data_IF_425135527982
#
_entry.id   IF_425135527982
#
_cell.length_a   1.000
_cell.length_b   1.000
_cell.length_c   1.000
_cell.angle_alpha   90.00
_cell.angle_beta   90.00
_cell.angle_gamma   90.00
#
_symmetry.space_group_name_H-M   'P 1'
#
loop_
_entity.id
_entity.type
_entity.pdbx_description
1 polymer ?
#
# COMPACT_ATOMS: atom_id res chain seq x y z
N UNK A 1 14.57 -5.40 7.53
CA UNK A 1 15.27 -3.93 7.72
C UNK A 1 16.00 -3.22 6.83
N UNK A 2 16.83 -3.92 6.11
CA UNK A 2 17.82 -3.39 4.85
C UNK A 2 17.02 -2.44 4.05
N UNK A 3 16.01 -2.94 3.25
CA UNK A 3 15.42 -1.63 2.59
C UNK A 3 14.48 -0.82 2.97
N UNK A 4 14.02 -0.53 4.27
CA UNK A 4 13.64 0.61 4.94
C UNK A 4 14.83 1.19 5.67
N UNK A 5 15.99 0.99 5.57
CA UNK A 5 17.10 2.03 5.82
C UNK A 5 17.67 2.23 4.67
N UNK A 6 17.69 1.80 3.27
CA UNK A 6 18.33 2.15 2.30
C UNK A 6 17.45 3.51 1.98
N UNK A 7 16.33 2.95 1.77
CA UNK A 7 15.11 4.17 1.71
C UNK A 7 14.96 5.59 2.38
N UNK A 8 15.21 5.06 3.84
CA UNK A 8 15.65 6.78 4.70
C UNK A 8 16.79 7.35 3.82
N UNK A 9 17.97 6.64 4.15
CA UNK A 9 19.41 7.26 3.28
C UNK A 9 18.67 7.68 1.89
N UNK A 10 17.82 7.09 1.17
CA UNK A 10 17.93 7.53 -0.44
C UNK A 10 16.47 9.05 0.14
N UNK A 11 15.84 9.33 1.12
CA UNK A 11 14.79 9.89 0.98
C UNK A 11 13.63 9.55 0.90
N UNK A 12 13.41 8.27 0.64
CA UNK A 12 12.12 7.16 -0.05
C UNK A 12 11.24 7.45 1.04
N UNK A 13 10.01 7.97 0.94
CA UNK A 13 9.06 7.97 2.34
C UNK A 13 8.46 6.36 2.27
N UNK A 14 8.60 6.43 3.86
CA UNK A 14 7.92 5.14 4.53
C UNK A 14 5.92 5.39 4.90
N UNK A 15 5.49 4.57 4.34
CA UNK A 15 4.11 4.45 4.39
C UNK A 15 3.64 3.37 4.56
N UNK A 16 3.09 3.07 6.14
CA UNK A 16 2.51 1.83 6.70
C UNK A 16 1.49 1.11 6.50
N UNK A 17 0.76 0.85 4.89
CA UNK A 17 -0.07 0.27 4.83
C UNK A 17 -0.08 -1.23 4.64
N UNK A 18 -0.63 -1.90 6.14
CA UNK A 18 0.00 -3.29 5.80
C UNK A 18 -1.09 -4.38 5.02
N UNK A 19 -2.79 -4.49 4.75
CA UNK A 19 -3.56 -5.20 4.18
C UNK A 19 -2.32 -4.84 2.60
N UNK A 20 -2.24 -3.94 2.01
CA UNK A 20 -1.81 -3.62 0.91
C UNK A 20 -0.20 -3.83 0.82
N UNK A 21 0.57 -3.61 1.88
CA UNK A 21 1.97 -4.52 1.56
C UNK A 21 1.35 -6.14 1.22
N UNK A 22 0.77 -6.64 2.17
CA UNK A 22 0.59 -8.37 2.14
C UNK A 22 -0.02 -8.51 0.54
N UNK A 23 -0.82 -7.99 0.13
CA UNK A 23 -1.59 -7.94 -1.24
C UNK A 23 -0.46 -7.99 -2.19
N UNK A 24 0.66 -6.59 -2.62
CA UNK A 24 1.46 -6.83 -3.08
C UNK A 24 2.74 -8.36 -2.72
N UNK A 25 3.03 -8.12 -2.14
CA UNK A 25 3.89 -9.42 -1.60
C UNK A 25 3.39 -10.23 -2.21
N UNK A 26 1.97 -11.02 -2.01
CA UNK A 26 1.48 -12.05 -2.31
C UNK A 26 1.30 -12.37 -3.90
N UNK A 27 0.98 -11.23 -4.79
CA UNK A 27 0.11 -11.20 -5.83
C UNK A 27 1.07 -10.18 -7.04
N UNK A 28 2.05 -10.23 -6.45
CA UNK A 28 2.93 -9.75 -7.84
C UNK A 28 4.37 -10.11 -7.39
N UNK A 29 5.45 -10.72 -8.00
CA UNK A 29 6.63 -11.17 -8.06
C UNK A 29 7.75 -9.28 -8.86
N UNK A 30 8.75 -9.83 -8.12
CA UNK A 30 9.96 -8.60 -8.58
C UNK A 30 9.91 -8.69 -10.38
N UNK A 31 9.78 -7.25 -10.96
CA UNK A 31 9.53 -6.73 -12.56
C UNK A 31 8.23 -6.88 -12.62
N UNK A 32 7.25 -7.84 -12.20
CA UNK A 32 5.71 -7.62 -11.99
C UNK A 32 5.12 -6.53 -12.11
N UNK A 33 3.91 -6.39 -12.94
CA UNK A 33 3.38 -5.38 -13.46
C UNK A 33 2.39 -5.64 -12.05
N UNK A 34 1.84 -4.17 -11.39
CA UNK A 34 0.92 -4.28 -10.02
C UNK A 34 -1.12 -5.11 -10.74
N UNK A 35 -1.57 -5.88 -10.27
CA UNK A 35 -2.48 -6.61 -10.19
C UNK A 35 -3.99 -5.56 -10.58
N UNK A 36 -4.10 -5.63 -11.33
CA UNK A 36 -5.77 -4.64 -11.89
C UNK A 36 -6.60 -3.86 -10.12
N UNK A 37 -6.63 -5.18 -9.48
CA UNK A 37 -7.56 -5.40 -8.81
C UNK A 37 -6.35 -4.66 -7.55
N UNK A 38 -5.62 -4.12 -7.62
CA UNK A 38 -4.98 -3.19 -6.50
C UNK A 38 -4.54 -1.84 -7.22
N UNK A 39 -5.29 -1.29 -8.31
CA UNK A 39 -4.63 -0.20 -8.94
C UNK A 39 -5.07 1.05 -8.04
N UNK A 40 -6.48 1.28 -7.69
CA UNK A 40 -7.01 2.23 -6.82
C UNK A 40 -5.99 2.34 -5.12
N UNK A 41 -5.92 1.20 -4.24
CA UNK A 41 -5.49 1.18 -3.49
C UNK A 41 -3.65 2.14 -3.66
N UNK A 42 -3.08 1.53 -4.60
CA UNK A 42 -1.97 1.35 -5.04
C UNK A 42 -1.44 3.64 -5.44
N UNK A 43 -2.75 3.62 -6.18
CA UNK A 43 -2.79 5.20 -6.87
C UNK A 43 -3.23 5.92 -5.54
N UNK A 44 -3.64 5.75 -4.55
CA UNK A 44 -4.14 6.64 -3.45
C UNK A 44 -2.58 6.62 -2.80
N UNK A 45 -2.23 5.76 -3.06
CA UNK A 45 -0.73 5.79 -2.17
C UNK A 45 0.35 6.78 -2.61
N UNK A 46 0.25 6.56 -4.38
CA UNK A 46 0.40 7.64 -5.08
C UNK A 46 0.63 8.82 -5.18
N UNK A 47 -0.80 9.57 -4.85
CA UNK A 47 -1.21 10.47 -5.04
C UNK A 47 -0.92 11.16 -3.17
N UNK A 48 -0.85 10.21 -2.17
CA UNK A 48 -0.64 10.84 -1.20
C UNK A 48 1.01 10.93 -1.31
N UNK A 49 1.93 10.08 -1.76
CA UNK A 49 3.30 9.99 -1.97
C UNK A 49 3.34 11.55 -2.84
N UNK A 50 3.16 11.78 -3.34
CA UNK A 50 2.98 13.03 -4.41
C UNK A 50 2.83 14.45 -3.96
N UNK A 51 1.54 14.35 -2.95
CA UNK A 51 1.43 15.51 -2.14
C UNK A 51 2.45 15.57 -1.27
N UNK A 52 3.04 14.60 -0.30
CA UNK A 52 3.87 14.86 0.80
C UNK A 52 5.05 15.07 0.01
N UNK A 53 5.63 15.16 -1.65
CA UNK A 53 6.62 15.74 -1.65
C UNK A 53 6.23 17.00 -2.07
N UNK A 54 4.94 17.39 -2.94
CA UNK A 54 4.70 18.86 -3.25
C UNK A 54 4.85 19.64 -1.66
N UNK A 55 4.44 19.17 -0.34
CA UNK A 55 4.36 20.09 0.77
C UNK A 55 5.68 20.33 1.05
N UNK A 56 6.86 19.36 0.88
CA UNK A 56 8.15 19.63 1.09
C UNK A 56 8.92 20.09 0.53
N UNK A 57 8.88 20.98 -0.59
CA UNK A 57 9.08 21.44 -1.90
C UNK A 57 8.35 23.18 -2.03
N UNK A 58 7.01 23.64 -1.16
CA UNK A 58 6.41 24.03 -1.75
C UNK A 58 5.89 24.82 -0.70
N UNK A 59 5.56 24.06 1.05
CA UNK A 59 5.40 24.36 1.77
C UNK A 59 3.27 24.18 1.74
N UNK A 60 2.87 24.68 2.35
CA UNK A 60 1.19 25.01 2.54
C UNK A 60 0.74 23.85 3.35
N UNK A 61 -0.62 23.24 3.14
CA UNK A 61 -1.41 22.36 3.94
C UNK A 61 -0.52 21.46 4.14
N UNK A 62 -0.33 20.55 5.07
CA UNK A 62 -0.13 18.97 5.27
C UNK A 62 -1.07 18.13 4.42
N UNK A 63 -1.00 17.20 3.32
CA UNK A 63 -1.55 16.08 3.16
C UNK A 63 -1.48 14.81 4.29
N UNK A 64 -3.24 14.61 4.38
CA UNK A 64 -3.28 13.85 5.63
C UNK A 64 -3.22 12.37 5.22
N UNK A 65 -2.66 11.90 6.20
CA UNK A 65 -1.90 10.18 6.05
C UNK A 65 -3.01 9.08 5.77
N UNK A 66 -3.45 8.64 4.19
CA UNK A 66 -4.57 7.43 4.10
C UNK A 66 -4.68 6.68 5.46
N UNK A 67 -6.04 6.24 6.17
CA UNK A 67 -5.75 5.92 7.71
C UNK A 67 -6.28 4.85 7.10
N UNK A 68 -7.21 4.20 5.80
CA UNK A 68 -7.65 3.04 5.66
C UNK A 68 -7.34 3.02 3.75
N UNK A 69 -6.23 2.05 3.97
CA UNK A 69 -5.98 2.45 2.04
C UNK A 69 -6.78 1.02 1.61
N UNK A 70 -8.34 0.93 1.37
CA UNK A 70 -9.01 0.12 0.82
C UNK A 70 -8.10 -1.22 -0.21
N UNK A 71 -8.22 -2.41 0.22
CA UNK A 71 -7.80 -3.28 -0.55
C UNK A 71 -8.90 -4.95 -0.76
N UNK A 72 -8.91 -4.76 -1.70
CA UNK A 72 -10.03 -5.96 -1.86
C UNK A 72 -9.93 -6.88 -0.82
N UNK A 73 -11.09 -7.52 0.14
CA UNK A 73 -10.96 -8.36 0.79
C UNK A 73 -10.24 -9.98 0.17
N UNK A 74 -10.74 -10.28 -0.60
CA UNK A 74 -9.79 -11.82 -1.60
C UNK A 74 -8.75 -11.56 -1.88
N UNK A 75 -7.97 -10.34 -1.64
CA UNK A 75 -6.09 -10.43 -2.05
C UNK A 75 -5.67 -9.52 -0.96
N UNK A 76 -6.26 -9.87 0.64
CA UNK A 76 -5.22 -9.23 1.85
C UNK A 76 -5.50 -11.47 1.97
N UNK A 77 -4.17 -11.97 2.11
CA UNK A 77 -4.25 -13.00 2.73
C UNK A 77 -4.51 -13.39 4.29
N UNK A 78 -4.56 -12.49 5.08
CA UNK A 78 -5.27 -12.08 6.21
C UNK A 78 -6.61 -12.02 6.16
N UNK A 79 -7.48 -11.60 5.43
CA UNK A 79 -8.71 -10.81 5.79
C UNK A 79 -9.56 -12.41 5.92
N UNK A 80 -10.21 -12.25 6.75
CA UNK A 80 -10.77 -13.43 7.19
C UNK A 80 -12.40 -13.40 6.12
N UNK A 81 -12.42 -12.32 5.65
CA UNK A 81 -13.72 -12.42 4.38
C UNK A 81 -13.28 -12.97 3.19
N UNK A 82 -12.01 -13.39 3.15
CA UNK A 82 -11.18 -13.97 1.85
C UNK A 82 -10.97 -15.38 2.29
N UNK A 83 -11.41 -16.26 3.55
CA UNK A 83 -11.59 -17.60 3.77
C UNK A 83 -13.30 -17.68 3.14
N UNK A 84 -13.43 -18.81 2.43
CA UNK A 84 -14.91 -19.41 2.02
C UNK A 84 -15.30 -20.06 3.66
N UNK A 85 -16.40 -19.26 3.52
CA UNK A 85 -17.27 -19.62 4.86
C UNK A 85 -16.83 -21.31 5.13
N UNK A 86 -16.68 -21.69 6.27
CA UNK A 86 -16.17 -23.63 6.85
C UNK A 86 -17.68 -23.81 6.23
N UNK A 87 -17.77 -24.69 5.54
CA UNK A 87 -18.48 -25.44 4.70
C UNK A 87 -19.52 -26.00 6.36
N UNK A 88 -20.86 -25.76 6.79
CA UNK A 88 -21.72 -26.08 7.43
C UNK A 88 -21.84 -27.75 7.28
N UNK A 89 -21.28 -28.50 7.51
CA UNK A 89 -21.06 -30.07 7.99
C UNK A 89 -21.70 -30.24 8.79
#
# INVERSE_FOLDING_TARGET
>A
AKIRELAAENNVPLLEAPPLARALFKHADLGDEIPQALYTAVAEVLAYVFQLRAYKQHGGAQPQKPTEIEVPPQLDPLNVAAQPAPDAA
#
